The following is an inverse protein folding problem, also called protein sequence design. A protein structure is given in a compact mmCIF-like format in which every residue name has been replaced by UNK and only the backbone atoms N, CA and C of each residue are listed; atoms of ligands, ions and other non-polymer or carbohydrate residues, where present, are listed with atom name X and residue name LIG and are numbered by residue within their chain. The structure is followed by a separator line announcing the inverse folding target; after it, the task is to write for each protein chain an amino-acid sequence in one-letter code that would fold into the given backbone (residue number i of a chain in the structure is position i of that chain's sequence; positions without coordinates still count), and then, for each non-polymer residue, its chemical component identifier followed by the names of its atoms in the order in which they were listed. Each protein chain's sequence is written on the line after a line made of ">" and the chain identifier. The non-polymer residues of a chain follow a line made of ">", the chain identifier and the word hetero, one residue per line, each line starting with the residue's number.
data_IF_564760528460
#
_entry.id   IF_564760528460
#
_cell.length_a   1.000
_cell.length_b   1.000
_cell.length_c   1.000
_cell.angle_alpha   90.00
_cell.angle_beta   90.00
_cell.angle_gamma   90.00
#
_symmetry.space_group_name_H-M   'P 1'
#
loop_
_entity.id
_entity.type
_entity.pdbx_description
1 polymer ?
#
# COMPACT_ATOMS: atom_id res chain seq x y z
N UNK A 1 -50.55 15.94 38.22
CA UNK A 1 -50.31 15.00 37.33
C UNK A 1 -49.84 13.65 38.61
N UNK A 2 -50.59 12.35 38.45
CA UNK A 2 -50.05 11.61 39.61
C UNK A 2 -48.73 11.14 39.08
N UNK A 3 -47.72 10.85 39.99
CA UNK A 3 -46.61 10.00 39.46
C UNK A 3 -46.34 9.37 39.21
N UNK A 4 -47.37 8.43 39.66
CA UNK A 4 -47.58 6.63 39.46
C UNK A 4 -47.78 6.31 38.54
N UNK A 5 -48.71 7.11 37.77
CA UNK A 5 -49.53 7.11 36.44
C UNK A 5 -48.08 7.23 35.34
N UNK A 6 -47.60 8.40 35.73
CA UNK A 6 -46.39 8.64 34.58
C UNK A 6 -45.26 7.65 34.62
N UNK A 7 -45.12 7.22 35.49
CA UNK A 7 -44.01 5.85 35.28
C UNK A 7 -45.17 5.00 34.91
N UNK A 8 -46.12 4.17 34.93
CA UNK A 8 -46.53 3.34 34.27
C UNK A 8 -46.43 4.07 32.96
N UNK A 9 -46.49 4.99 32.64
CA UNK A 9 -46.91 5.34 31.05
C UNK A 9 -45.39 5.48 30.54
N UNK A 10 -44.70 5.87 31.20
CA UNK A 10 -42.99 5.06 30.47
C UNK A 10 -42.59 4.23 30.54
N UNK A 11 -42.93 3.15 31.40
CA UNK A 11 -42.53 1.90 31.35
C UNK A 11 -43.35 1.17 30.04
N UNK A 12 -44.52 1.30 29.83
CA UNK A 12 -45.48 0.92 28.71
C UNK A 12 -44.91 0.93 27.63
N UNK A 13 -44.11 2.55 27.48
CA UNK A 13 -43.61 3.02 26.13
C UNK A 13 -42.31 2.32 26.16
N UNK A 14 -41.54 2.05 26.68
CA UNK A 14 -40.38 1.37 26.65
C UNK A 14 -40.38 0.24 26.67
N UNK A 15 -41.26 -0.96 26.83
CA UNK A 15 -42.00 -1.85 26.39
C UNK A 15 -42.38 -1.85 24.83
N UNK A 16 -43.10 -0.84 24.60
CA UNK A 16 -43.93 -0.97 23.27
C UNK A 16 -42.09 -0.92 22.15
N UNK A 17 -41.44 0.09 22.93
CA UNK A 17 -40.36 0.70 21.80
C UNK A 17 -39.48 -0.54 22.19
N UNK A 18 -39.11 -1.61 22.77
CA UNK A 18 -38.78 -2.62 22.50
C UNK A 18 -39.13 -4.18 21.89
N UNK A 19 -40.34 -4.01 22.28
CA UNK A 19 -41.26 -5.26 21.26
C UNK A 19 -41.06 -4.60 19.70
N UNK A 20 -41.22 -3.45 19.52
CA UNK A 20 -40.95 -3.20 18.05
C UNK A 20 -39.62 -3.00 17.36
N UNK A 21 -38.08 -3.06 18.08
CA UNK A 21 -36.78 -3.55 17.86
C UNK A 21 -36.49 -4.74 18.04
N UNK A 22 -37.34 -5.22 18.51
CA UNK A 22 -37.10 -6.81 18.53
C UNK A 22 -38.19 -7.65 17.09
N UNK A 23 -39.28 -7.12 16.96
CA UNK A 23 -39.80 -7.54 16.12
C UNK A 23 -39.48 -6.71 14.54
N UNK A 24 -38.23 -5.54 14.40
CA UNK A 24 -37.65 -5.12 13.46
C UNK A 24 -36.46 -5.72 12.94
N UNK A 25 -35.77 -5.90 14.34
CA UNK A 25 -34.63 -6.80 14.23
C UNK A 25 -34.68 -8.92 13.93
N UNK A 26 -35.92 -9.12 14.45
CA UNK A 26 -36.55 -10.35 13.72
C UNK A 26 -36.78 -10.65 12.33
N UNK A 27 -37.38 -9.79 11.60
CA UNK A 27 -37.89 -9.47 9.94
C UNK A 27 -36.24 -10.28 9.44
N UNK A 28 -36.65 -11.37 9.03
CA UNK A 28 -35.47 -12.04 7.79
C UNK A 28 -34.92 -10.91 7.04
N UNK A 29 -33.73 -10.43 6.93
CA UNK A 29 -33.09 -9.82 6.17
C UNK A 29 -33.65 -10.22 4.42
N UNK A 30 -34.81 -9.83 4.44
CA UNK A 30 -35.36 -10.30 2.84
C UNK A 30 -34.21 -9.86 1.80
N UNK A 31 -33.04 -11.06 2.01
CA UNK A 31 -32.58 -11.01 0.61
C UNK A 31 -33.07 -10.95 -0.58
N UNK A 32 -33.12 -9.58 -1.28
CA UNK A 32 -33.87 -9.96 -2.46
C UNK A 32 -33.02 -10.57 -3.67
N UNK A 33 -33.60 -11.76 -3.75
CA UNK A 33 -33.65 -12.80 -4.80
C UNK A 33 -33.33 -12.09 -5.77
N UNK A 34 -34.03 -10.97 -6.52
CA UNK A 34 -33.28 -10.16 -7.25
C UNK A 34 -32.28 -9.61 -7.50
N UNK A 35 -31.12 -9.09 -6.27
CA UNK A 35 -30.02 -8.48 -6.04
C UNK A 35 -29.11 -10.18 -6.48
N UNK A 36 -29.30 -11.47 -6.37
CA UNK A 36 -28.49 -12.48 -6.31
C UNK A 36 -28.76 -12.39 -7.86
N UNK A 37 -29.73 -12.24 -8.46
CA UNK A 37 -29.76 -12.03 -10.35
C UNK A 37 -28.77 -11.70 -10.80
N UNK A 38 -28.90 -10.14 -10.27
CA UNK A 38 -28.12 -8.96 -10.84
C UNK A 38 -26.68 -8.94 -10.89
N UNK A 39 -25.86 -10.24 -10.52
CA UNK A 39 -23.91 -9.68 -10.07
C UNK A 39 -24.11 -11.20 -11.60
N UNK A 40 -24.54 -11.22 -12.42
CA UNK A 40 -23.77 -11.17 -13.51
C UNK A 40 -23.15 -10.29 -14.06
N UNK A 41 -22.13 -10.01 -12.87
CA UNK A 41 -21.29 -8.95 -13.80
C UNK A 41 -20.55 -9.86 -14.72
N UNK A 42 -20.10 -8.98 -15.53
CA UNK A 42 -19.31 -9.37 -16.68
C UNK A 42 -17.98 -9.55 -15.65
N UNK A 43 -17.44 -10.41 -15.66
CA UNK A 43 -16.18 -10.27 -14.58
C UNK A 43 -15.13 -9.95 -15.53
N UNK A 44 -14.42 -8.55 -15.34
CA UNK A 44 -13.27 -8.29 -16.15
C UNK A 44 -12.03 -9.62 -16.14
N UNK A 45 -11.84 -9.91 -16.80
CA UNK A 45 -10.89 -10.85 -16.80
C UNK A 45 -9.58 -10.20 -16.42
N UNK A 46 -8.99 -11.34 -15.50
CA UNK A 46 -7.17 -10.73 -15.55
C UNK A 46 -6.63 -10.48 -17.20
N UNK A 47 -5.80 -10.08 -17.26
CA UNK A 47 -5.26 -9.79 -18.48
C UNK A 47 -3.34 -10.00 -18.46
N UNK A 48 -3.26 -10.44 -16.71
CA UNK A 48 -2.13 -10.96 -16.75
C UNK A 48 -1.96 -12.32 -15.97
N UNK A 49 -0.78 -13.08 -16.24
CA UNK A 49 -0.45 -14.09 -15.25
C UNK A 49 0.92 -14.00 -14.34
N UNK A 50 0.63 -14.93 -13.74
CA UNK A 50 1.80 -15.37 -13.02
C UNK A 50 3.06 -16.33 -13.56
N UNK A 51 3.81 -15.24 -13.99
CA UNK A 51 4.86 -16.11 -14.90
C UNK A 51 5.45 -17.26 -14.40
N UNK A 52 6.16 -16.67 -12.88
CA UNK A 52 7.32 -17.10 -12.13
C UNK A 52 7.00 -17.15 -10.51
N UNK A 53 7.05 -17.68 -10.08
CA UNK A 53 7.31 -17.46 -8.28
C UNK A 53 8.70 -17.83 -8.09
N UNK A 54 9.11 -18.01 -6.94
CA UNK A 54 10.25 -18.44 -6.16
C UNK A 54 10.50 -17.66 -4.95
N UNK A 55 11.03 -18.28 -4.00
CA UNK A 55 11.45 -17.96 -2.54
C UNK A 55 12.44 -17.07 -2.21
N UNK A 56 12.78 -15.99 -1.99
CA UNK A 56 13.63 -15.22 -2.34
C UNK A 56 14.39 -15.41 -0.74
N UNK A 57 15.50 -15.68 -0.74
CA UNK A 57 16.17 -15.88 0.35
C UNK A 57 16.27 -15.19 1.63
N UNK A 58 15.92 -15.96 2.52
CA UNK A 58 15.46 -15.15 4.00
C UNK A 58 13.98 -15.59 4.37
N UNK A 59 13.65 -14.76 5.44
CA UNK A 59 12.38 -14.89 6.27
C UNK A 59 11.67 -13.63 5.97
N UNK A 60 9.87 -13.74 5.56
CA UNK A 60 9.05 -12.54 5.83
C UNK A 60 9.42 -11.31 4.82
N UNK A 61 9.50 -12.00 3.22
CA UNK A 61 9.82 -10.87 2.60
C UNK A 61 8.68 -9.69 2.34
N UNK A 62 9.28 -8.93 2.56
CA UNK A 62 8.19 -7.22 2.65
C UNK A 62 8.00 -6.60 1.08
N UNK A 63 9.49 -6.02 0.60
CA UNK A 63 9.73 -5.12 0.15
C UNK A 63 10.21 -5.63 -1.32
N UNK A 64 10.15 -4.84 -2.49
CA UNK A 64 10.60 -4.91 -3.82
C UNK A 64 10.87 -4.11 -4.49
N UNK A 65 12.19 -3.73 -5.21
CA UNK A 65 12.52 -2.76 -5.98
C UNK A 65 13.03 -3.23 -7.35
N UNK A 66 12.79 -2.66 -8.48
CA UNK A 66 13.64 -3.04 -9.38
C UNK A 66 14.05 -1.87 -10.39
N UNK A 67 15.27 -1.94 -11.16
CA UNK A 67 16.40 -1.09 -11.74
C UNK A 67 15.70 -1.36 -13.18
N UNK A 68 16.06 -0.21 -14.16
CA UNK A 68 16.10 -0.25 -15.32
C UNK A 68 16.87 -1.18 -16.11
N UNK A 69 17.56 -1.87 -15.59
CA UNK A 69 18.76 -2.94 -16.13
C UNK A 69 18.63 -4.50 -15.55
N UNK A 70 17.53 -4.33 -14.79
CA UNK A 70 16.83 -5.53 -14.24
C UNK A 70 17.64 -6.27 -13.21
N UNK A 71 17.80 -5.63 -12.55
CA UNK A 71 18.65 -5.99 -11.22
C UNK A 71 17.19 -5.87 -10.12
N UNK A 72 17.14 -6.67 -9.68
CA UNK A 72 15.97 -6.89 -8.53
C UNK A 72 16.12 -6.90 -7.04
N UNK A 73 16.27 -5.98 -6.12
CA UNK A 73 16.42 -6.03 -4.72
C UNK A 73 15.02 -6.36 -4.51
N UNK A 74 15.02 -7.20 -3.16
CA UNK A 74 14.29 -7.93 -2.04
C UNK A 74 14.67 -7.51 -0.41
N UNK A 75 13.69 -7.21 0.11
CA UNK A 75 13.80 -7.02 1.45
C UNK A 75 12.74 -7.77 2.48
N UNK A 76 13.46 -7.89 3.80
CA UNK A 76 12.60 -8.86 4.49
C UNK A 76 13.19 -8.44 6.14
N UNK A 77 12.62 -9.78 6.72
CA UNK A 77 13.24 -9.74 8.44
C UNK A 77 14.85 -9.64 8.15
N UNK A 78 15.38 -8.50 8.74
CA UNK A 78 16.70 -8.09 8.63
C UNK A 78 17.79 -8.33 7.33
N UNK A 79 17.25 -8.33 6.58
CA UNK A 79 17.99 -8.71 4.91
C UNK A 79 17.32 -7.80 4.15
N UNK A 80 18.65 -7.45 2.83
CA UNK A 80 18.10 -7.35 1.53
C UNK A 80 18.94 -8.36 0.67
N UNK A 81 18.16 -8.59 0.07
CA UNK A 81 19.32 -9.56 -1.27
C UNK A 81 19.06 -9.08 -2.89
N UNK A 82 19.79 -9.06 -3.41
CA UNK A 82 19.87 -8.24 -4.82
C UNK A 82 19.59 -10.10 -6.23
N UNK A 83 19.12 -9.78 -7.02
CA UNK A 83 19.04 -10.75 -7.77
C UNK A 83 19.12 -10.22 -9.23
N UNK A 84 19.72 -10.96 -10.17
CA UNK A 84 19.66 -10.37 -11.73
C UNK A 84 18.54 -10.46 -11.96
N UNK A 85 18.08 -10.47 -13.58
CA UNK A 85 16.91 -10.67 -14.34
C UNK A 85 16.42 -12.36 -14.23
N UNK A 86 17.39 -12.69 -14.09
CA UNK A 86 17.00 -13.91 -14.54
C UNK A 86 17.29 -15.39 -12.98
N UNK A 87 16.95 -14.36 -11.74
CA UNK A 87 16.75 -14.76 -10.52
C UNK A 87 17.81 -15.07 -10.15
N UNK A 88 19.04 -15.30 -10.69
CA UNK A 88 20.01 -15.34 -10.22
C UNK A 88 20.22 -14.80 -8.65
N UNK A 89 20.77 -15.21 -7.79
CA UNK A 89 21.10 -14.18 -6.35
C UNK A 89 22.70 -13.78 -6.74
N UNK A 90 22.72 -12.76 -6.46
CA UNK A 90 24.17 -11.94 -6.78
C UNK A 90 24.67 -11.98 -5.59
N UNK A 91 24.13 -11.34 -4.04
CA UNK A 91 24.47 -10.61 -2.96
C UNK A 91 23.11 -10.96 -2.13
N UNK A 92 23.26 -11.15 -1.02
CA UNK A 92 22.31 -11.14 0.83
C UNK A 92 23.56 -10.42 1.64
N UNK A 93 22.76 -9.44 1.86
CA UNK A 93 23.77 -8.45 2.91
C UNK A 93 22.23 -8.43 4.68
N UNK A 94 22.81 -8.64 5.70
CA UNK A 94 22.40 -8.51 7.05
C UNK A 94 21.66 -7.09 7.20
N UNK A 95 20.54 -6.69 7.49
CA UNK A 95 20.22 -5.59 8.22
C UNK A 95 20.25 -5.06 9.15
N UNK A 96 20.07 -4.31 10.53
CA UNK A 96 20.00 -4.27 11.22
C UNK A 96 19.00 -4.40 12.26
N UNK A 97 17.50 -4.57 11.05
CA UNK A 97 16.07 -4.57 11.65
C UNK A 97 15.45 -5.40 10.56
N UNK A 98 14.44 -5.20 10.66
CA UNK A 98 13.26 -5.53 9.56
C UNK A 98 13.41 -4.17 8.43
N UNK A 99 13.79 -4.87 7.29
CA UNK A 99 13.12 -3.94 6.03
C UNK A 99 11.73 -3.99 5.93
N UNK A 100 11.50 -2.47 5.75
CA UNK A 100 10.25 -2.11 5.77
C UNK A 100 9.81 -1.86 4.41
N UNK A 101 10.48 -1.08 3.45
CA UNK A 101 10.32 -0.27 2.02
C UNK A 101 11.46 -0.31 1.49
N UNK A 102 11.63 -0.62 -0.06
CA UNK A 102 13.00 -0.48 -0.73
C UNK A 102 12.66 0.87 -1.98
N UNK A 103 13.28 1.45 -2.03
CA UNK A 103 13.92 2.43 -3.31
C UNK A 103 15.06 2.10 -3.63
N UNK A 104 15.20 2.19 -5.29
CA UNK A 104 16.88 2.59 -6.18
C UNK A 104 16.44 3.90 -6.99
N UNK A 105 18.13 4.04 -6.93
CA UNK A 105 18.31 5.24 -7.94
C UNK A 105 19.60 5.77 -8.03
N UNK A 106 19.84 5.71 -9.88
CA UNK A 106 21.60 5.52 -9.90
C UNK A 106 21.72 4.34 -9.22
N UNK A 107 23.25 4.92 -9.03
CA UNK A 107 24.29 3.93 -8.06
C UNK A 107 23.45 3.54 -6.40
N UNK A 108 22.14 3.85 -6.34
CA UNK A 108 21.81 4.06 -4.71
C UNK A 108 20.43 3.05 -4.58
N UNK A 109 21.12 2.26 -3.63
CA UNK A 109 19.89 1.37 -3.02
C UNK A 109 19.42 1.92 -1.66
N UNK A 110 17.89 2.15 -1.54
CA UNK A 110 17.59 2.45 -0.07
C UNK A 110 16.21 1.56 0.23
N UNK A 111 16.97 1.33 1.65
CA UNK A 111 16.07 0.41 2.46
C UNK A 111 15.90 1.30 3.49
N UNK A 112 14.53 1.06 3.77
CA UNK A 112 13.79 1.96 5.00
C UNK A 112 13.20 0.73 6.16
N UNK A 113 13.83 0.96 7.20
CA UNK A 113 13.42 0.10 8.76
C UNK A 113 12.85 0.76 9.76
N UNK A 114 12.45 0.54 10.85
CA UNK A 114 11.22 0.62 11.51
C UNK A 114 11.64 2.50 11.82
N UNK A 115 12.62 2.71 11.97
CA UNK A 115 13.57 4.14 12.42
C UNK A 115 14.25 4.77 11.58
N UNK A 116 14.66 4.64 10.68
CA UNK A 116 15.94 4.67 9.80
C UNK A 116 16.01 3.90 8.43
N UNK A 117 16.85 4.86 7.45
CA UNK A 117 17.10 4.82 5.82
C UNK A 117 18.22 4.10 5.65
N UNK A 118 18.85 3.02 5.54
CA UNK A 118 19.68 2.52 5.19
C UNK A 118 20.43 2.85 3.09
N UNK A 119 21.37 3.31 3.52
CA UNK A 119 21.95 3.65 2.14
C UNK A 119 22.73 2.82 1.87
N UNK A 120 22.78 2.22 0.22
CA UNK A 120 23.49 1.21 0.40
C UNK A 120 24.10 1.00 -1.37
N UNK A 121 25.32 0.92 -2.07
CA UNK A 121 25.46 0.67 -3.03
C UNK A 121 25.36 -0.29 -3.93
N UNK A 122 24.85 -0.30 -5.10
CA UNK A 122 24.56 -1.58 -6.13
C UNK A 122 25.23 -3.24 -5.99
N UNK A 123 26.38 -2.84 -4.89
CA UNK A 123 26.94 -4.07 -4.02
C UNK A 123 26.80 -4.69 -2.59
N UNK A 124 25.83 -4.12 -2.29
CA UNK A 124 25.30 -4.11 -1.21
C UNK A 124 25.66 -3.52 0.18
N UNK A 125 26.87 -2.86 0.08
CA UNK A 125 27.95 -2.04 1.03
C UNK A 125 27.07 -0.82 1.64
N UNK A 126 26.35 -1.13 2.73
CA UNK A 126 26.01 -0.09 3.71
C UNK A 126 26.93 1.12 3.23
N UNK A 127 26.02 2.00 3.05
CA UNK A 127 27.20 3.54 2.87
C UNK A 127 26.81 4.66 4.38
N UNK A 128 25.66 4.88 4.22
CA UNK A 128 24.67 5.67 5.25
C UNK A 128 23.83 4.92 5.93
N UNK A 129 23.85 5.27 7.43
CA UNK A 129 22.68 5.18 8.04
C UNK A 129 21.88 6.70 8.54
N UNK A 130 20.25 7.11 7.88
CA UNK A 130 20.01 8.16 8.26
C UNK A 130 18.81 7.56 9.66
N UNK A 131 18.95 8.26 10.44
CA UNK A 131 17.75 8.61 11.74
C UNK A 131 18.89 7.89 12.88
N UNK A 132 18.21 7.60 13.54
CA UNK A 132 16.55 7.36 13.78
C UNK A 132 15.99 8.76 13.97
N UNK A 133 15.00 9.02 12.93
CA UNK A 133 14.10 10.26 12.70
C UNK A 133 13.15 10.51 13.87
N UNK A 134 12.14 9.87 14.53
CA UNK A 134 11.37 10.05 15.49
C UNK A 134 11.45 8.49 16.85
N UNK A 135 11.01 9.36 18.20
CA UNK A 135 11.47 7.90 18.87
C UNK A 135 10.03 6.74 18.99
N UNK A 136 9.05 6.92 18.24
CA UNK A 136 7.84 6.42 17.70
C UNK A 136 7.70 6.53 16.48
N UNK A 137 8.94 6.45 15.46
CA UNK A 137 8.62 6.28 14.01
C UNK A 137 8.25 4.52 13.46
N UNK A 138 7.51 4.71 12.86
CA UNK A 138 6.99 3.51 12.06
C UNK A 138 6.99 3.79 10.30
N UNK A 139 8.15 4.02 10.05
CA UNK A 139 8.43 3.91 8.41
C UNK A 139 8.53 2.63 7.63
N UNK A 140 7.66 3.14 7.08
CA UNK A 140 6.47 2.14 6.12
C UNK A 140 6.88 2.07 4.92
N UNK A 141 7.46 3.12 3.92
CA UNK A 141 7.60 3.07 2.59
C UNK A 141 9.04 4.33 2.49
N UNK A 142 9.62 3.87 1.38
CA UNK A 142 10.68 4.88 1.08
C UNK A 142 10.44 4.84 -0.55
N UNK A 143 11.11 6.32 -0.86
CA UNK A 143 11.23 6.24 -2.36
C UNK A 143 12.05 7.34 -2.94
N UNK A 144 13.03 7.38 -4.01
CA UNK A 144 14.11 8.28 -4.64
C UNK A 144 13.84 8.36 -5.38
N UNK A 145 14.30 9.90 -5.88
CA UNK A 145 14.39 10.13 -7.99
C UNK A 145 15.86 10.97 -7.42
N UNK A 146 16.03 11.60 -8.53
CA UNK A 146 17.57 12.53 -8.95
C UNK A 146 18.05 13.13 -7.81
N UNK A 147 16.93 14.12 -7.29
CA UNK A 147 17.32 15.19 -6.23
C UNK A 147 16.56 14.43 -4.58
N UNK A 148 15.82 14.00 -4.55
CA UNK A 148 15.04 13.82 -3.22
C UNK A 148 15.05 12.15 -2.52
N UNK A 149 14.66 12.20 -1.65
CA UNK A 149 14.56 10.63 -0.75
C UNK A 149 13.27 11.15 0.13
N UNK A 150 12.58 10.31 -0.06
CA UNK A 150 11.20 10.44 0.53
C UNK A 150 11.00 8.99 1.66
N UNK A 151 9.84 9.18 2.78
CA UNK A 151 9.74 8.15 3.92
C UNK A 151 8.84 8.62 3.53
N UNK A 152 7.50 7.56 3.99
CA UNK A 152 6.16 7.64 5.16
C UNK A 152 6.22 7.05 6.58
N UNK A 153 5.80 7.38 7.27
CA UNK A 153 5.81 7.24 8.95
C UNK A 153 4.37 7.27 9.43
N UNK A 154 4.10 5.92 9.70
CA UNK A 154 2.73 5.99 9.87
C UNK A 154 2.60 5.93 11.19
N UNK A 155 2.98 5.77 11.81
CA UNK A 155 2.94 6.24 13.90
C UNK A 155 2.91 7.57 13.76
N UNK A 156 3.13 8.81 13.33
CA UNK A 156 3.22 9.48 13.22
C UNK A 156 2.33 10.48 12.03
N UNK A 157 2.14 9.40 11.50
CA UNK A 157 1.30 10.09 9.88
C UNK A 157 1.71 11.08 9.19
N UNK A 158 3.20 10.87 9.10
CA UNK A 158 4.22 12.26 8.14
C UNK A 158 4.33 11.18 7.15
N UNK A 159 5.04 12.34 6.04
CA UNK A 159 5.88 12.00 5.27
C UNK A 159 7.17 13.42 5.78
N UNK A 160 8.50 12.62 4.98
CA UNK A 160 9.28 13.33 5.22
C UNK A 160 10.26 14.02 3.96
N UNK A 161 10.55 14.10 3.69
CA UNK A 161 11.40 14.84 2.29
C UNK A 161 13.00 14.90 2.48
N UNK A 162 13.64 14.27 2.21
CA UNK A 162 15.35 14.61 2.53
C UNK A 162 16.00 14.82 0.83
N UNK A 163 16.69 15.39 1.07
CA UNK A 163 17.80 15.81 -0.13
C UNK A 163 18.87 14.35 -0.47
N UNK A 164 19.62 14.15 -0.93
CA UNK A 164 20.85 12.94 -1.02
C UNK A 164 21.48 13.35 0.06
N UNK A 165 21.75 14.16 0.81
CA UNK A 165 22.62 13.39 2.11
C UNK A 165 21.72 13.26 2.96
N UNK A 166 20.58 13.08 2.99
CA UNK A 166 19.75 12.75 4.22
C UNK A 166 19.19 13.95 5.16
N UNK A 167 19.85 15.19 4.64
CA UNK A 167 18.94 16.04 5.64
C UNK A 167 17.65 16.23 5.22
N UNK A 168 16.88 16.30 6.36
CA UNK A 168 15.16 16.76 5.94
C UNK A 168 14.93 18.19 5.51
N UNK A 169 14.28 18.12 4.61
CA UNK A 169 13.99 19.64 3.77
C UNK A 169 12.40 19.74 3.91
N UNK A 170 11.79 18.32 4.26
CA UNK A 170 10.17 19.31 3.95
C UNK A 170 9.43 17.96 5.19
N UNK A 171 8.39 18.51 5.84
CA UNK A 171 7.54 17.61 6.22
C UNK A 171 5.93 17.57 6.55
N UNK A 172 5.19 16.72 5.93
CA UNK A 172 3.84 16.60 5.63
C UNK A 172 3.14 16.31 6.33
N UNK A 173 2.01 16.57 6.62
CA UNK A 173 0.94 16.28 7.72
C UNK A 173 1.30 16.11 9.15
N UNK A 174 2.78 17.15 9.62
CA UNK A 174 2.91 16.83 10.77
C UNK A 174 1.98 17.89 11.58
N UNK A 175 1.16 19.03 11.01
CA UNK A 175 0.29 20.20 11.72
C UNK A 175 -1.17 20.15 11.67
N UNK A 176 -1.09 19.38 10.29
CA UNK A 176 -3.11 19.35 9.99
C UNK A 176 -3.52 18.16 9.91
N UNK A 177 -2.84 16.70 10.47
CA UNK A 177 -3.40 15.36 10.86
C UNK A 177 -4.03 14.93 9.56
N UNK A 178 -3.51 15.25 8.07
CA UNK A 178 -4.00 15.41 7.25
C UNK A 178 -4.31 13.70 6.60
N UNK A 179 -3.00 13.00 6.87
CA UNK A 179 -3.57 11.52 6.26
C UNK A 179 -4.13 11.03 7.49
N UNK A 180 -5.06 10.04 7.10
CA UNK A 180 -5.74 9.21 7.61
C UNK A 180 -5.02 7.90 7.39
N UNK A 181 -4.16 6.66 8.73
CA UNK A 181 -3.72 5.40 7.92
C UNK A 181 -4.23 4.94 9.47
N UNK A 182 -5.28 4.30 9.19
CA UNK A 182 -5.84 2.98 10.31
C UNK A 182 -4.84 1.87 10.48
N UNK A 183 -3.75 1.58 9.10
CA UNK A 183 -2.86 0.71 9.68
C UNK A 183 -2.10 0.55 8.99
N UNK A 184 -1.03 0.04 9.39
CA UNK A 184 0.50 0.55 9.04
C UNK A 184 1.37 -0.04 7.43
N UNK A 185 -0.01 0.10 6.71
CA UNK A 185 0.37 0.49 5.22
C UNK A 185 0.08 1.99 5.01
N UNK A 186 1.51 2.52 4.80
CA UNK A 186 1.71 4.16 4.21
C UNK A 186 2.47 4.54 3.22
N UNK A 187 1.91 4.72 2.47
CA UNK A 187 2.39 4.07 1.14
C UNK A 187 3.26 5.04 0.25
N UNK A 188 4.23 5.43 -0.75
CA UNK A 188 4.50 6.61 -1.35
C UNK A 188 5.78 6.69 -2.36
N UNK A 189 5.18 7.21 -3.51
CA UNK A 189 6.26 6.93 -4.50
C UNK A 189 6.68 8.61 -5.12
N UNK A 190 7.95 8.73 -5.28
CA UNK A 190 8.61 9.85 -5.85
C UNK A 190 9.05 9.59 -7.65
N UNK A 191 8.61 10.71 -8.45
CA UNK A 191 8.64 10.43 -9.60
C UNK A 191 9.78 11.26 -9.86
N UNK A 192 10.57 11.71 -11.42
CA UNK A 192 11.70 11.94 -12.11
C UNK A 192 11.12 13.25 -11.62
N UNK A 193 9.98 14.08 -12.04
CA UNK A 193 9.61 15.49 -12.25
C UNK A 193 9.50 16.10 -10.71
N UNK A 194 9.54 15.56 -9.46
CA UNK A 194 9.61 15.96 -8.30
C UNK A 194 8.16 15.76 -8.07
N UNK A 195 6.83 14.96 -8.32
CA UNK A 195 5.61 14.93 -8.17
C UNK A 195 5.56 13.50 -6.88
N UNK A 196 5.51 13.93 -5.88
CA UNK A 196 5.29 12.94 -4.82
C UNK A 196 3.76 12.39 -4.58
N UNK A 197 3.59 11.37 -4.74
CA UNK A 197 2.55 10.20 -4.50
C UNK A 197 2.34 9.47 -3.15
N UNK A 198 1.20 9.35 -2.79
CA UNK A 198 1.21 9.35 -1.07
C UNK A 198 -0.01 8.60 -0.93
N UNK A 199 -0.18 7.43 -0.65
CA UNK A 199 -1.23 6.42 -0.32
C UNK A 199 -2.29 7.54 1.25
N UNK A 200 -3.04 7.81 1.08
CA UNK A 200 -3.79 8.05 2.60
C UNK A 200 -5.01 7.21 2.30
N UNK A 201 -4.72 5.93 3.06
CA UNK A 201 -5.51 4.59 2.67
C UNK A 201 -6.54 4.80 3.53
N UNK A 202 -7.01 5.69 4.52
CA UNK A 202 -7.91 5.61 4.77
C UNK A 202 -8.76 6.56 4.51
N UNK A 203 -8.78 7.19 3.59
CA UNK A 203 -9.21 8.41 2.66
C UNK A 203 -9.77 7.62 0.72
N UNK A 204 -8.76 6.16 1.19
CA UNK A 204 -9.19 5.58 -0.34
C UNK A 204 -8.62 6.37 -1.36
N UNK A 205 -7.77 6.60 -1.46
CA UNK A 205 -7.10 7.42 -2.46
C UNK A 205 -5.35 7.96 -2.46
N UNK A 206 -5.15 8.07 -3.73
CA UNK A 206 -3.62 8.43 -4.23
C UNK A 206 -3.34 9.94 -4.13
N UNK A 207 -2.23 10.40 -3.30
CA UNK A 207 -2.82 11.75 -3.38
C UNK A 207 -1.07 12.52 -3.93
N UNK A 208 -1.37 13.85 -4.98
CA UNK A 208 -0.48 14.07 -5.43
C UNK A 208 0.08 14.76 -4.88
N UNK A 209 1.13 15.14 -4.44
CA UNK A 209 2.30 16.36 -3.89
C UNK A 209 2.60 17.10 -5.01
N UNK A 210 3.31 18.36 -4.49
CA UNK A 210 4.52 19.10 -4.94
C UNK A 210 5.49 18.90 -3.86
N UNK A 211 6.57 19.21 -3.99
CA UNK A 211 8.33 18.96 -2.93
C UNK A 211 7.97 19.85 -1.83
N UNK A 212 7.89 20.66 -2.27
CA UNK A 212 6.90 21.59 -1.03
C UNK A 212 5.91 21.69 -0.19
N UNK A 213 5.44 20.33 -0.32
CA UNK A 213 4.43 19.89 0.22
C UNK A 213 3.10 20.33 0.38
N UNK A 214 3.03 21.11 -1.13
CA UNK A 214 1.36 21.39 -1.72
C UNK A 214 0.60 20.28 -2.17
N UNK A 215 -0.71 19.97 -1.71
CA UNK A 215 -1.86 19.11 -2.39
C UNK A 215 -2.36 19.69 -3.72
N UNK A 216 -1.63 19.10 -4.97
CA UNK A 216 -2.37 19.41 -6.68
C UNK A 216 -3.59 18.73 -6.69
N UNK A 217 -3.76 17.15 -6.45
CA UNK A 217 -4.64 16.43 -6.84
C UNK A 217 -4.27 15.44 -6.22
N UNK A 218 -5.81 14.19 -6.66
CA UNK A 218 -5.89 13.05 -5.99
C UNK A 218 -6.72 12.82 -6.83
N UNK A 219 -6.66 11.14 -6.72
CA UNK A 219 -7.94 9.82 -7.33
C UNK A 219 -8.24 8.55 -6.06
N UNK A 220 -9.03 8.26 -7.14
CA UNK A 220 -9.98 7.37 -6.06
C UNK A 220 -10.83 7.63 -5.00
N UNK A 221 -11.55 6.13 -4.97
CA UNK A 221 -12.72 6.48 -4.01
C UNK A 221 -12.78 5.00 -3.18
N UNK A 222 -13.89 4.49 -1.86
CA UNK A 222 -13.82 3.73 -1.72
C UNK A 222 -15.11 2.98 -2.29
N UNK A 223 -15.03 1.55 -2.84
CA UNK A 223 -15.67 0.91 -3.30
C UNK A 223 -15.01 -0.42 -3.51
N UNK A 224 -16.15 -1.22 -3.94
CA UNK A 224 -15.98 -2.68 -4.96
C UNK A 224 -15.83 -2.65 -6.44
N UNK A 225 -15.89 -1.34 -7.22
CA UNK A 225 -15.60 -1.09 -8.67
C UNK A 225 -14.44 -1.22 -8.71
N UNK A 226 -14.11 -1.74 -10.49
CA UNK A 226 -12.99 -2.00 -10.66
C UNK A 226 -11.84 -0.65 -10.18
N UNK A 227 -12.08 0.73 -10.39
CA UNK A 227 -11.60 2.00 -9.96
C UNK A 227 -11.31 2.52 -8.83
N UNK A 228 -12.50 1.39 -8.21
CA UNK A 228 -12.50 2.17 -6.40
C UNK A 228 -11.60 0.86 -5.54
N UNK A 229 -11.28 1.51 -4.37
CA UNK A 229 -10.42 1.42 -3.76
C UNK A 229 -11.33 0.57 -2.40
N UNK A 230 -11.24 -1.13 -2.14
CA UNK A 230 -12.16 -1.66 -1.70
C UNK A 230 -11.52 -1.95 -0.40
N UNK A 231 -11.59 -1.94 0.74
CA UNK A 231 -11.28 -2.30 2.44
C UNK A 231 -10.82 -1.32 3.32
N UNK A 232 -10.61 -1.32 4.29
CA UNK A 232 -10.46 -0.76 5.29
C UNK A 232 -9.18 0.59 5.07
N UNK A 233 -8.44 -0.05 4.26
CA UNK A 233 -6.80 0.38 4.08
C UNK A 233 -6.63 0.36 2.89
N UNK A 234 -6.78 1.07 1.81
CA UNK A 234 -6.71 0.47 0.72
C UNK A 234 -6.52 2.03 -0.52
N UNK A 235 -5.43 2.54 -1.33
CA UNK A 235 -4.44 1.37 -1.75
C UNK A 235 -3.81 0.92 -0.75
N UNK A 236 -2.39 -0.49 -0.25
CA UNK A 236 -1.73 -0.68 0.71
C UNK A 236 -0.55 -0.02 -0.04
N UNK A 237 -0.08 -0.66 -1.32
CA UNK A 237 1.13 -0.24 -1.83
C UNK A 237 0.42 -0.11 -3.84
N UNK A 238 1.38 0.70 -3.82
CA UNK A 238 1.40 0.92 -5.33
C UNK A 238 2.72 1.36 -6.00
N UNK A 239 2.67 0.51 -7.30
CA UNK A 239 4.25 1.60 -7.91
C UNK A 239 3.63 2.91 -9.14
N UNK A 240 4.37 3.27 -9.50
CA UNK A 240 4.08 3.73 -10.77
C UNK A 240 4.77 3.28 -11.97
N UNK A 241 4.38 3.13 -13.28
CA UNK A 241 4.75 2.64 -14.33
C UNK A 241 4.20 3.79 -15.49
N UNK A 242 4.52 3.13 -16.57
CA UNK A 242 4.94 4.57 -17.83
C UNK A 242 3.67 4.16 -18.15
N UNK A 243 2.78 3.43 -17.88
CA UNK A 243 1.16 3.91 -18.09
C UNK A 243 0.18 4.93 -16.95
N UNK A 244 0.89 4.36 -15.93
CA UNK A 244 -0.21 4.84 -14.85
C UNK A 244 0.50 4.86 -13.36
N UNK A 245 0.01 3.76 -12.70
CA UNK A 245 -0.38 2.87 -11.40
C UNK A 245 -0.55 1.52 -11.64
N UNK A 246 0.39 0.44 -10.69
CA UNK A 246 -0.45 -0.30 -10.53
C UNK A 246 -0.26 -0.71 -9.18
N UNK A 247 -1.44 -1.18 -8.40
CA UNK A 247 -1.98 -0.72 -7.04
C UNK A 247 -2.11 -2.27 -6.44
N UNK A 248 -2.02 -2.21 -5.01
CA UNK A 248 -2.25 -3.78 -4.56
C UNK A 248 -3.22 -3.13 -3.91
N UNK A 249 -4.33 -3.90 -3.69
CA UNK A 249 -5.17 -3.79 -2.34
C UNK A 249 -5.35 -4.79 -1.14
N UNK A 250 -5.52 -4.40 0.31
CA UNK A 250 -5.51 -5.07 1.35
C UNK A 250 -7.11 -6.23 1.31
N UNK A 251 -8.29 -5.34 1.13
CA UNK A 251 -9.08 -6.28 1.70
C UNK A 251 -9.69 -7.48 0.85
N UNK A 252 -9.36 -6.79 -0.76
CA UNK A 252 -9.61 -7.97 -1.55
C UNK A 252 -8.31 -8.65 -2.35
N UNK A 253 -7.43 -8.68 -2.05
CA UNK A 253 -5.93 -8.55 -2.26
C UNK A 253 -5.60 -8.14 -3.81
N UNK A 254 -6.51 -7.17 -4.09
CA UNK A 254 -6.42 -6.99 -6.05
C UNK A 254 -5.32 -6.66 -6.43
N UNK A 255 -4.91 -6.72 -7.46
CA UNK A 255 -3.83 -6.23 -7.85
C UNK A 255 -4.17 -5.60 -9.38
N UNK A 256 -4.44 -4.11 -9.85
CA UNK A 256 -4.57 -3.58 -11.21
C UNK A 256 -4.07 -2.97 -11.52
N UNK A 257 -4.12 -2.17 -12.83
CA UNK A 257 -3.86 -0.85 -13.74
C UNK A 257 -4.65 -0.29 -13.77
N UNK A 258 -4.40 1.39 -13.35
CA UNK A 258 -4.88 2.35 -13.24
C UNK A 258 -3.94 3.48 -14.11
N UNK A 259 -4.86 4.05 -15.31
CA UNK A 259 -4.41 5.18 -16.40
C UNK A 259 -3.63 6.75 -15.16
N UNK A 260 -2.89 7.79 -16.08
CA UNK A 260 -2.36 8.58 -15.13
C UNK A 260 -3.58 9.38 -14.44
N UNK A 261 -4.80 8.90 -14.49
CA UNK A 261 -5.86 9.94 -14.11
C UNK A 261 -6.38 9.05 -12.87
N UNK A 262 -5.63 7.61 -12.80
CA UNK A 262 -6.71 7.01 -11.80
C UNK A 262 -7.93 6.41 -12.48
N UNK A 263 -7.95 6.08 -13.57
CA UNK A 263 -9.16 5.40 -14.37
C UNK A 263 -8.70 4.18 -14.79
N UNK A 264 -9.66 2.72 -14.04
CA UNK A 264 -9.11 1.52 -14.34
C UNK A 264 -9.18 1.28 -15.91
N UNK A 265 -7.48 0.63 -15.83
CA UNK A 265 -7.40 0.02 -17.23
C UNK A 265 -8.02 -1.44 -16.99
N UNK A 266 -6.87 -2.19 -16.17
CA UNK A 266 -6.66 -3.58 -16.30
C UNK A 266 -6.47 -4.48 -14.99
N UNK A 267 -6.79 -5.63 -14.86
CA UNK A 267 -6.62 -6.61 -13.74
C UNK A 267 -5.32 -7.11 -14.21
N UNK A 268 -5.00 -7.02 -13.19
CA UNK A 268 -3.46 -8.18 -13.14
C UNK A 268 -3.50 -9.44 -12.19
N UNK A 269 -4.22 -9.07 -11.09
CA UNK A 269 -5.17 -10.39 -10.32
C UNK A 269 -6.41 -10.12 -9.44
N UNK A 270 -7.17 -10.56 -10.66
CA UNK A 270 -8.74 -10.03 -9.30
C UNK A 270 -9.21 -11.00 -8.69
N UNK A 271 -8.20 -12.27 -8.54
CA UNK A 271 -9.46 -12.95 -8.36
C UNK A 271 -8.27 -13.70 -6.53
N UNK A 272 -8.88 -12.53 -5.66
CA UNK A 272 -8.20 -12.85 -4.25
C UNK A 272 -7.03 -13.77 -3.98
N UNK A 273 -6.39 -13.94 -4.66
CA UNK A 273 -5.35 -15.72 -4.58
C UNK A 273 -4.60 -15.19 -3.71
N UNK A 274 -4.49 -14.39 -2.59
CA UNK A 274 -3.53 -14.27 -1.53
C UNK A 274 -4.41 -14.38 -0.38
N UNK A 275 -3.83 -14.82 1.08
CA UNK A 275 -4.22 -14.57 1.78
C UNK A 275 -4.92 -12.93 2.30
N UNK A 276 -6.09 -12.62 2.31
CA UNK A 276 -7.05 -11.20 2.93
C UNK A 276 -6.08 -10.86 4.11
N UNK A 277 -6.19 -9.54 3.95
CA UNK A 277 -5.36 -8.53 4.72
C UNK A 277 -4.18 -8.49 4.95
N UNK A 278 -3.07 -8.89 3.74
CA UNK A 278 -1.63 -9.23 3.79
C UNK A 278 -1.31 -8.42 2.40
N UNK A 279 -1.80 -7.55 2.40
CA UNK A 279 -1.21 -6.89 0.66
C UNK A 279 0.34 -7.46 0.21
N UNK A 280 0.35 -7.14 -1.16
CA UNK A 280 1.54 -7.83 -1.72
C UNK A 280 2.24 -5.95 -2.61
N UNK A 281 3.78 -5.79 -1.66
CA UNK A 281 4.65 -5.04 -2.39
C UNK A 281 4.92 -5.19 -3.60
N UNK A 282 4.62 -3.79 -4.52
CA UNK A 282 4.74 -4.16 -5.87
C UNK A 282 6.30 -3.16 -6.36
N UNK A 283 6.85 -3.50 -7.43
CA UNK A 283 7.09 -2.83 -8.34
C UNK A 283 7.20 -3.11 -10.00
N UNK A 284 7.80 -2.25 -10.81
CA UNK A 284 7.73 -2.87 -12.46
C UNK A 284 8.67 -1.37 -12.36
N UNK A 285 9.46 -1.89 -13.51
CA UNK A 285 10.24 -0.96 -14.34
C UNK A 285 10.20 -0.30 -15.77
N UNK A 286 9.44 -1.34 -15.87
CA UNK A 286 8.98 -1.34 -17.50
C UNK A 286 7.56 -1.09 -18.14
N UNK A 287 6.75 -1.43 -17.23
CA UNK A 287 5.28 -1.47 -17.24
C UNK A 287 4.62 -2.98 -17.31
N UNK A 288 5.82 -3.66 -18.21
CA UNK A 288 5.31 -4.72 -18.80
C UNK A 288 5.81 -6.25 -17.90
N UNK A 289 6.43 -5.90 -17.00
CA UNK A 289 6.67 -7.13 -16.06
C UNK A 289 6.78 -6.66 -14.47
N UNK A 290 5.58 -6.90 -13.87
CA UNK A 290 5.47 -6.58 -12.41
C UNK A 290 5.81 -7.82 -11.45
N UNK A 291 6.19 -7.16 -10.32
CA UNK A 291 7.16 -7.94 -9.31
C UNK A 291 6.24 -7.83 -7.77
N UNK A 292 5.89 -8.43 -7.57
CA UNK A 292 5.22 -8.60 -6.21
C UNK A 292 5.67 -9.34 -4.93
N UNK A 293 6.61 -8.77 -4.02
CA UNK A 293 6.46 -9.33 -2.67
C UNK A 293 5.68 -9.44 -1.79
N UNK A 294 5.20 -10.83 -1.55
CA UNK A 294 4.29 -11.09 -0.48
C UNK A 294 4.23 -12.06 0.46
N UNK A 295 4.18 -11.13 1.54
CA UNK A 295 4.66 -11.40 3.14
C UNK A 295 3.99 -13.06 3.83
N UNK A 296 3.11 -13.27 3.10
CA UNK A 296 2.15 -14.10 3.61
C UNK A 296 3.10 -15.41 3.68
N UNK A 297 3.91 -15.61 2.38
CA UNK A 297 4.26 -16.65 2.18
C UNK A 297 5.94 -16.98 1.99
N UNK A 298 6.90 -15.81 2.33
CA UNK A 298 8.00 -15.36 1.70
C UNK A 298 7.96 -15.59 -0.17
N UNK A 299 7.31 -15.46 -0.84
CA UNK A 299 7.74 -15.41 -2.24
C UNK A 299 7.96 -14.04 -2.92
N UNK A 300 8.42 -14.49 -4.06
CA UNK A 300 8.32 -13.08 -5.26
C UNK A 300 7.41 -13.96 -6.42
N UNK A 301 6.84 -12.84 -6.42
CA UNK A 301 5.89 -13.24 -7.42
C UNK A 301 6.19 -12.21 -8.70
N UNK A 302 6.14 -13.01 -10.42
CA UNK A 302 6.63 -12.21 -11.00
C UNK A 302 5.07 -12.11 -12.12
N UNK A 303 4.72 -11.38 -12.44
CA UNK A 303 3.50 -11.28 -13.59
C UNK A 303 3.88 -10.17 -14.70
N UNK A 304 3.53 -11.24 -16.16
CA UNK A 304 3.39 -10.67 -17.13
C UNK A 304 2.00 -11.05 -17.79
N UNK A 305 1.91 -10.45 -19.11
CA UNK A 305 0.93 -10.28 -20.18
C UNK A 305 0.58 -11.71 -20.69
N UNK A 306 -0.49 -11.81 -20.25
CA UNK A 306 -0.95 -13.46 -21.10
C UNK A 306 -0.68 -13.54 -22.45
#
# INVERSE_FOLDING_TARGET
>A
MNRKLVTVLSVLVIIVFIGYIIIDTAKPLESSKDDAKKSETNEVPDAWKISTEFKAGGDSLKAVTVTLSGKIYVGGNAFVSCYDKGLGLLWTVKTPSAVTGLSNYGDSVFASTRAQILVMNPDGKILNEWGPFEDKSLITSVSANRRFVAFADAENKTVYILDKGGEVKKIIGQNDKHFIIPSPYFELVLDNMNNLYVANTGMHRIETYSIDGVLKSFFGEPGLAPENFCGCCAPAHFAIIPQGFVTAEKGINRIKILNKKGEFVEFVNSKNSFIKSVPLDLASADGVTIYAAYPGDSKLYVFTRK
#
